data_IF_401423589925
#
_entry.id   IF_401423589925
#
_cell.length_a   1.000
_cell.length_b   1.000
_cell.length_c   1.000
_cell.angle_alpha   90.00
_cell.angle_beta   90.00
_cell.angle_gamma   90.00
#
_symmetry.space_group_name_H-M   'P 1'
#
loop_
_entity.id
_entity.type
_entity.pdbx_description
1 polymer ?
#
# COMPACT_ATOMS: atom_id res chain seq x y z
N UNK A 1 -13.52 -32.02 62.19
CA UNK A 1 -12.76 -32.70 61.01
C UNK A 1 -13.41 -32.99 60.35
N UNK A 2 -13.33 -33.09 58.84
CA UNK A 2 -13.54 -33.23 57.63
C UNK A 2 -13.56 -32.00 56.45
N UNK A 3 -12.65 -32.23 56.06
CA UNK A 3 -12.45 -31.31 54.50
C UNK A 3 -14.00 -31.37 53.53
N UNK A 4 -13.80 -30.73 52.41
CA UNK A 4 -14.65 -31.00 50.98
C UNK A 4 -14.15 -29.84 50.48
N UNK A 5 -13.01 -30.08 49.52
CA UNK A 5 -12.71 -28.99 48.26
C UNK A 5 -13.40 -28.51 47.39
N UNK A 6 -13.97 -27.54 47.58
CA UNK A 6 -14.53 -26.81 45.89
C UNK A 6 -13.14 -26.04 45.24
N UNK A 7 -13.26 -26.43 44.05
CA UNK A 7 -13.04 -25.24 43.40
C UNK A 7 -11.32 -25.32 42.98
N UNK A 8 -10.75 -26.43 42.70
CA UNK A 8 -9.15 -26.14 42.36
C UNK A 8 -9.60 -26.43 40.53
N UNK A 9 -10.49 -26.45 39.66
CA UNK A 9 -9.77 -26.40 37.95
C UNK A 9 -10.39 -25.22 37.62
N UNK A 10 -10.10 -23.90 38.19
CA UNK A 10 -10.79 -22.63 37.37
C UNK A 10 -9.59 -21.86 37.52
N UNK A 11 -8.50 -22.47 38.83
CA UNK A 11 -6.98 -21.67 38.57
C UNK A 11 -6.15 -21.93 37.31
N UNK A 12 -6.09 -22.73 36.46
CA UNK A 12 -5.07 -22.58 35.66
C UNK A 12 -5.23 -21.74 34.73
N UNK A 13 -6.43 -21.28 34.26
CA UNK A 13 -6.96 -20.09 33.23
C UNK A 13 -6.35 -18.50 33.69
N UNK A 14 -6.45 -18.54 35.13
CA UNK A 14 -5.77 -17.26 35.81
C UNK A 14 -4.68 -16.91 35.99
N UNK A 15 -3.68 -18.38 36.41
CA UNK A 15 -2.50 -18.22 36.52
C UNK A 15 -1.78 -18.11 34.99
N UNK A 16 -2.41 -18.62 33.95
CA UNK A 16 -1.88 -17.98 32.62
C UNK A 16 -2.10 -17.09 31.87
N UNK A 17 -3.04 -16.13 32.46
CA UNK A 17 -3.08 -14.79 32.21
C UNK A 17 -1.93 -13.64 33.12
N UNK A 18 -1.61 -14.17 34.04
CA UNK A 18 -0.74 -13.13 34.74
C UNK A 18 0.68 -13.45 34.70
N UNK A 19 1.19 -14.38 33.41
CA UNK A 19 2.12 -14.55 32.60
C UNK A 19 3.20 -14.21 31.64
N UNK A 20 1.03 -13.39 30.96
CA UNK A 20 1.78 -12.46 29.83
C UNK A 20 1.89 -11.14 29.89
N UNK A 21 2.75 -10.38 29.44
CA UNK A 21 3.44 -9.11 30.00
C UNK A 21 2.11 -8.48 29.19
N UNK A 22 2.15 -7.10 29.61
CA UNK A 22 1.27 -6.49 29.34
C UNK A 22 1.04 -5.58 28.13
N UNK A 23 2.09 -5.61 27.56
CA UNK A 23 2.53 -5.21 26.06
C UNK A 23 1.90 -6.17 25.12
N UNK A 24 1.88 -7.52 25.36
CA UNK A 24 1.05 -8.70 24.32
C UNK A 24 -0.23 -8.39 24.48
N UNK A 25 -0.86 -7.97 25.75
CA UNK A 25 -1.84 -7.85 25.70
C UNK A 25 -2.64 -6.56 25.15
N UNK A 26 -2.30 -5.57 25.29
CA UNK A 26 -2.19 -4.18 24.33
C UNK A 26 -2.29 -4.83 23.03
N UNK A 27 -1.10 -5.27 22.37
CA UNK A 27 -0.91 -5.99 20.88
C UNK A 27 -2.17 -6.83 20.58
N UNK A 28 -2.71 -7.64 20.75
CA UNK A 28 -3.80 -8.44 20.76
C UNK A 28 -4.95 -7.35 20.81
N UNK A 29 -5.55 -6.57 22.26
CA UNK A 29 -6.19 -5.87 21.67
C UNK A 29 -6.29 -5.45 20.61
N UNK A 30 -5.23 -4.29 20.20
CA UNK A 30 -5.03 -3.73 19.28
C UNK A 30 -5.42 -4.14 17.88
N UNK A 31 -4.59 -5.77 17.34
CA UNK A 31 -4.85 -7.08 16.35
C UNK A 31 -6.49 -6.31 16.49
N UNK A 32 -7.00 -7.14 17.38
CA UNK A 32 -8.72 -7.70 17.30
C UNK A 32 -9.86 -6.13 17.31
N UNK A 33 -8.97 -4.81 17.60
CA UNK A 33 -9.77 -3.93 17.38
C UNK A 33 -9.61 -3.33 15.68
N UNK A 34 -8.52 -3.30 15.01
CA UNK A 34 -7.88 -3.48 13.62
C UNK A 34 -8.97 -4.47 12.44
N UNK A 35 -9.23 -5.69 13.15
CA UNK A 35 -9.77 -6.51 12.31
C UNK A 35 -11.24 -6.09 12.37
N UNK A 36 -11.75 -5.73 13.82
CA UNK A 36 -13.26 -4.64 13.38
C UNK A 36 -13.78 -3.84 12.78
N UNK A 37 -12.61 -3.18 12.19
CA UNK A 37 -13.05 -2.05 11.41
C UNK A 37 -13.37 -2.38 9.60
N UNK A 38 -13.11 -3.70 9.91
CA UNK A 38 -13.61 -4.60 7.85
C UNK A 38 -14.77 -4.75 7.79
N UNK A 39 -15.69 -4.12 8.09
CA UNK A 39 -17.22 -3.69 7.64
C UNK A 39 -17.33 -3.54 6.35
N UNK A 40 -17.49 -4.65 6.06
CA UNK A 40 -17.68 -4.54 4.45
C UNK A 40 -18.78 -3.76 4.25
N UNK A 41 -18.47 -2.38 3.46
CA UNK A 41 -19.59 -0.99 3.35
C UNK A 41 -21.08 -2.29 2.81
N UNK A 42 -21.91 -1.99 3.25
CA UNK A 42 -23.67 -3.07 3.18
C UNK A 42 -23.89 -2.13 2.11
N UNK A 43 -24.38 -3.37 1.37
CA UNK A 43 -25.55 -2.18 -0.42
C UNK A 43 -26.57 -1.79 1.07
N UNK A 44 -26.68 -0.70 0.42
CA UNK A 44 -27.27 0.41 0.64
C UNK A 44 -29.31 0.08 0.52
N UNK A 45 -29.14 -0.67 0.04
CA UNK A 45 -30.56 -1.34 0.14
C UNK A 45 -31.33 -2.48 1.00
N UNK A 46 -30.54 -2.76 1.77
CA UNK A 46 -30.90 -4.26 2.54
C UNK A 46 -31.53 -3.72 3.51
N UNK A 47 -31.18 -2.30 3.98
CA UNK A 47 -31.38 -1.88 5.28
C UNK A 47 -32.61 -0.65 5.45
N UNK A 48 -33.09 -0.39 4.15
CA UNK A 48 -34.07 0.76 4.13
C UNK A 48 -35.53 -0.21 4.18
N UNK A 49 -36.22 0.51 5.44
CA UNK A 49 -37.26 -0.70 5.66
C UNK A 49 -38.32 0.48 5.65
N UNK A 50 -39.50 -0.28 4.87
CA UNK A 50 -41.22 0.10 4.69
C UNK A 50 -42.19 -0.25 4.80
N UNK A 51 -43.37 0.85 4.90
CA UNK A 51 -44.39 0.00 5.73
C UNK A 51 -45.79 0.53 4.54
N UNK A 52 -46.26 -0.11 3.65
CA UNK A 52 -47.18 0.05 2.34
C UNK A 52 -47.89 -1.10 2.77
N UNK A 53 -49.56 -0.07 2.53
CA UNK A 53 -50.80 -1.18 2.46
C UNK A 53 -51.68 -0.80 1.26
N UNK A 54 -51.68 -1.21 0.08
CA UNK A 54 -51.49 -0.94 -1.18
C UNK A 54 -52.70 -2.04 -2.14
N UNK A 55 -54.04 -1.89 -2.40
CA UNK A 55 -55.00 -2.88 -2.53
C UNK A 55 -55.25 -1.92 -3.99
N UNK A 56 -55.16 -3.30 -4.86
CA UNK A 56 -55.35 -3.18 -6.34
C UNK A 56 -54.78 -1.60 -7.41
N UNK A 57 -53.83 -1.51 -6.68
CA UNK A 57 -52.61 -0.25 -7.56
C UNK A 57 -51.50 -0.57 -8.83
N UNK A 58 -51.40 0.15 -9.35
CA UNK A 58 -50.85 -0.22 -10.21
C UNK A 58 -49.50 0.00 -9.83
N UNK A 59 -48.05 -0.81 -10.55
CA UNK A 59 -47.11 -1.31 -10.23
C UNK A 59 -45.74 0.28 -9.99
N UNK A 60 -46.65 1.06 -11.08
CA UNK A 60 -45.87 2.11 -11.26
C UNK A 60 -46.33 3.53 -9.89
N UNK A 61 -47.60 2.97 -9.14
CA UNK A 61 -48.27 3.65 -8.04
C UNK A 61 -47.08 3.18 -6.71
N UNK A 62 -47.05 1.61 -6.82
CA UNK A 62 -46.15 1.21 -5.20
C UNK A 62 -44.87 1.68 -5.82
N UNK A 63 -43.97 1.79 -6.75
CA UNK A 63 -42.40 2.56 -6.78
C UNK A 63 -42.89 3.48 -6.68
N UNK A 64 -43.64 4.50 -7.36
CA UNK A 64 -43.56 5.69 -6.79
C UNK A 64 -43.77 6.10 -5.30
N UNK A 65 -44.58 5.48 -4.77
CA UNK A 65 -45.17 5.26 -3.08
C UNK A 65 -43.75 4.84 -2.43
N UNK A 66 -42.59 3.81 -3.21
CA UNK A 66 -41.94 3.53 -2.05
C UNK A 66 -40.81 5.28 -2.52
N UNK A 67 -40.57 5.67 -3.71
CA UNK A 67 -39.76 6.84 -4.04
C UNK A 67 -40.15 8.08 -2.86
N UNK A 68 -41.45 8.30 -2.67
CA UNK A 68 -41.77 9.04 -1.62
C UNK A 68 -41.48 9.11 -0.10
N UNK A 69 -41.35 7.77 0.13
CA UNK A 69 -41.27 7.30 1.13
C UNK A 69 -39.39 6.65 1.68
N UNK A 70 -38.90 6.38 0.45
CA UNK A 70 -37.39 6.08 0.51
C UNK A 70 -36.30 7.52 -0.05
N UNK A 71 -35.10 7.36 -0.07
CA UNK A 71 -34.02 8.14 -0.42
C UNK A 71 -34.07 7.11 -2.02
N UNK A 72 -34.50 6.46 -2.80
CA UNK A 72 -34.42 5.36 -3.64
C UNK A 72 -35.25 6.41 -4.99
N UNK A 73 -34.24 6.15 -6.31
CA UNK A 73 -35.22 6.24 -7.55
C UNK A 73 -34.89 5.05 -8.29
N UNK A 74 -36.52 4.43 -8.99
CA UNK A 74 -36.39 3.54 -10.14
C UNK A 74 -35.98 3.80 -11.24
N UNK A 75 -35.08 3.32 -11.94
CA UNK A 75 -34.65 3.17 -13.13
C UNK A 75 -35.51 2.07 -13.93
N UNK A 76 -36.29 2.25 -14.77
CA UNK A 76 -36.56 1.29 -15.85
C UNK A 76 -37.24 1.79 -17.19
N UNK A 77 -37.25 0.88 -18.12
CA UNK A 77 -37.61 1.07 -19.44
C UNK A 77 -39.57 0.95 -19.25
N UNK A 78 -40.48 1.60 -19.43
CA UNK A 78 -41.83 1.30 -19.67
C UNK A 78 -42.08 0.19 -20.60
N UNK A 79 -41.06 -0.24 -21.83
CA UNK A 79 -41.12 -1.05 -23.02
C UNK A 79 -41.25 -2.26 -22.80
N UNK A 80 -40.18 -2.47 -21.84
CA UNK A 80 -39.87 -3.93 -21.30
C UNK A 80 -40.35 -4.24 -20.06
N UNK A 81 -40.69 -3.30 -18.98
CA UNK A 81 -41.70 -3.57 -17.90
C UNK A 81 -42.76 -3.10 -17.93
N UNK A 82 -43.73 -3.60 -17.38
CA UNK A 82 -45.00 -4.13 -17.51
C UNK A 82 -45.43 -3.67 -16.08
N UNK A 83 -45.27 -1.87 -15.84
CA UNK A 83 -45.55 -1.11 -14.61
C UNK A 83 -47.13 -0.79 -14.39
N UNK A 84 -48.25 -0.88 -15.36
CA UNK A 84 -49.76 -0.80 -15.35
C UNK A 84 -50.07 -2.03 -14.62
N UNK A 85 -49.80 -2.98 -14.56
CA UNK A 85 -50.33 -3.99 -13.93
C UNK A 85 -50.74 -3.65 -12.42
N UNK A 86 -52.00 -4.51 -11.89
CA UNK A 86 -52.32 -4.22 -11.02
C UNK A 86 -51.78 -4.91 -9.85
N UNK A 87 -51.57 -4.48 -8.76
CA UNK A 87 -50.90 -5.33 -7.41
C UNK A 87 -51.55 -4.97 -6.13
N UNK A 88 -51.85 -5.93 -5.08
CA UNK A 88 -51.76 -5.79 -3.42
C UNK A 88 -50.55 -5.75 -2.94
N UNK A 89 -50.69 -4.61 -2.18
CA UNK A 89 -48.79 -5.62 -1.61
C UNK A 89 -49.42 -4.37 0.18
N UNK A 90 -49.18 -5.73 1.23
CA UNK A 90 -49.03 -5.09 2.27
C UNK A 90 -48.15 -6.15 3.18
N UNK A 91 -47.12 -4.91 3.48
CA UNK A 91 -45.98 -5.18 4.31
C UNK A 91 -45.71 -4.13 5.64
N UNK A 92 -45.20 -4.83 6.61
CA UNK A 92 -44.88 -3.74 7.35
C UNK A 92 -43.27 -3.81 7.91
N UNK A 93 -42.78 -2.86 7.86
CA UNK A 93 -41.09 -2.72 8.42
C UNK A 93 -40.48 -3.68 7.59
N UNK A 94 -40.65 -3.95 6.07
CA UNK A 94 -40.11 -4.58 5.06
C UNK A 94 -39.06 -4.22 4.66
N UNK A 95 -37.83 -4.79 4.15
CA UNK A 95 -36.78 -4.15 2.96
C UNK A 95 -37.22 -3.91 2.15
N UNK A 96 -36.98 -2.70 1.40
CA UNK A 96 -37.56 -2.66 -0.24
C UNK A 96 -36.65 -3.91 -0.81
N UNK A 97 -35.79 -4.40 -0.76
CA UNK A 97 -35.50 -6.15 -1.29
C UNK A 97 -36.58 -6.60 -1.41
N UNK A 98 -36.64 -6.91 -0.15
CA UNK A 98 -38.15 -8.21 0.01
C UNK A 98 -39.30 -7.67 -0.62
N UNK A 99 -39.62 -6.50 -0.50
CA UNK A 99 -41.21 -5.80 -1.76
C UNK A 99 -41.14 -5.80 -2.95
N UNK A 100 -39.71 -5.83 -3.24
CA UNK A 100 -39.30 -6.20 -4.82
C UNK A 100 -39.45 -7.31 -5.17
N UNK A 101 -39.06 -8.54 -4.73
CA UNK A 101 -38.97 -9.83 -4.49
C UNK A 101 -40.65 -10.26 -4.60
N UNK A 102 -41.10 -9.79 -3.61
CA UNK A 102 -42.16 -10.12 -3.59
C UNK A 102 -43.48 -9.87 -5.05
N UNK A 103 -43.05 -8.03 -5.67
CA UNK A 103 -43.57 -7.67 -6.35
C UNK A 103 -43.29 -8.48 -7.97
N UNK A 104 -41.89 -8.66 -7.63
CA UNK A 104 -41.92 -9.44 -9.15
C UNK A 104 -41.36 -10.95 -9.28
N UNK A 105 -41.43 -11.49 -8.19
CA UNK A 105 -41.35 -13.31 -8.10
C UNK A 105 -42.08 -14.09 -9.60
N UNK A 106 -43.26 -13.40 -9.93
CA UNK A 106 -43.80 -13.87 -10.89
C UNK A 106 -42.99 -13.45 -12.10
N UNK A 107 -42.49 -12.60 -12.50
CA UNK A 107 -42.27 -11.96 -14.14
C UNK A 107 -40.59 -12.15 -13.78
N UNK A 108 -40.36 -12.12 -15.12
CA UNK A 108 -38.98 -11.74 -15.88
C UNK A 108 -38.18 -10.67 -15.16
N UNK A 109 -38.31 -10.22 -14.28
CA UNK A 109 -37.66 -8.89 -14.10
C UNK A 109 -36.84 -9.12 -12.92
N UNK A 110 -35.45 -8.44 -12.70
CA UNK A 110 -34.46 -8.59 -12.02
C UNK A 110 -34.18 -7.12 -11.67
N UNK A 111 -33.64 -6.73 -10.42
CA UNK A 111 -33.66 -5.35 -9.79
C UNK A 111 -31.95 -5.53 -8.87
N UNK A 112 -31.27 -4.47 -9.50
CA UNK A 112 -30.37 -3.93 -9.08
C UNK A 112 -29.83 -2.63 -8.19
N UNK A 113 -29.39 -2.42 -7.27
CA UNK A 113 -29.05 -1.07 -6.56
C UNK A 113 -27.45 -0.83 -6.60
N UNK A 114 -28.07 0.44 -6.80
CA UNK A 114 -26.44 1.68 -7.43
C UNK A 114 -26.62 2.53 -6.34
N UNK A 115 -25.91 2.77 -5.20
CA UNK A 115 -26.19 3.99 -4.80
C UNK A 115 -27.86 4.10 -4.03
N UNK A 116 -27.85 5.19 -4.31
CA UNK A 116 -29.65 5.80 -4.30
C UNK A 116 -30.77 5.25 -5.49
N UNK A 117 -30.05 4.29 -6.86
CA UNK A 117 -30.72 4.52 -7.97
C UNK A 117 -31.33 3.02 -7.85
N UNK A 118 -32.52 2.60 -7.52
CA UNK A 118 -32.70 0.98 -8.34
C UNK A 118 -33.14 0.48 -9.66
N UNK A 119 -32.57 -0.04 -9.92
CA UNK A 119 -32.70 -0.42 -12.01
C UNK A 119 -33.25 -1.26 -12.05
N UNK A 120 -34.88 -1.40 -13.06
CA UNK A 120 -35.24 -2.79 -12.88
C UNK A 120 -34.80 -3.64 -14.60
N UNK A 121 -34.48 -4.32 -14.86
CA UNK A 121 -33.87 -5.05 -15.97
C UNK A 121 -34.76 -6.63 -16.37
N UNK A 122 -35.14 -6.92 -17.48
CA UNK A 122 -35.33 -8.20 -17.26
C UNK A 122 -34.28 -9.14 -17.19
N UNK A 123 -34.53 -10.64 -16.76
CA UNK A 123 -33.98 -11.30 -16.46
C UNK A 123 -32.44 -11.57 -16.96
N UNK A 124 -33.15 -11.89 -18.71
CA UNK A 124 -32.35 -12.20 -19.66
C UNK A 124 -31.22 -11.04 -19.72
N UNK A 125 -31.44 -9.65 -19.89
CA UNK A 125 -30.91 -8.58 -19.31
C UNK A 125 -29.67 -8.52 -18.93
N UNK A 126 -30.45 -8.83 -17.26
CA UNK A 126 -29.72 -8.68 -15.95
C UNK A 126 -29.01 -10.40 -16.40
N UNK A 127 -29.12 -11.57 -16.79
CA UNK A 127 -27.35 -12.43 -17.09
C UNK A 127 -26.76 -12.08 -17.79
N UNK A 128 -27.06 -11.15 -19.07
CA UNK A 128 -26.00 -10.33 -19.11
C UNK A 128 -25.30 -9.40 -18.99
N UNK A 129 -26.17 -8.67 -18.18
CA UNK A 129 -25.28 -7.74 -17.54
C UNK A 129 -24.47 -8.22 -15.93
N UNK A 130 -24.89 -9.11 -15.34
CA UNK A 130 -23.95 -10.51 -14.11
C UNK A 130 -22.40 -10.94 -15.43
N UNK A 131 -23.04 -11.37 -16.61
CA UNK A 131 -22.15 -11.81 -17.18
C UNK A 131 -20.79 -11.05 -17.77
N UNK A 132 -21.14 -9.71 -17.93
CA UNK A 132 -20.49 -8.85 -18.11
C UNK A 132 -19.77 -8.28 -17.04
N UNK A 133 -20.61 -7.89 -15.68
CA UNK A 133 -19.79 -7.50 -14.65
C UNK A 133 -18.70 -9.01 -13.85
N UNK A 134 -19.14 -9.48 -14.20
CA UNK A 134 -18.02 -10.65 -13.89
C UNK A 134 -17.24 -10.71 -15.23
N UNK A 135 -17.19 -10.93 -15.89
CA UNK A 135 -16.25 -10.60 -17.30
C UNK A 135 -15.19 -9.24 -17.42
N UNK A 136 -16.07 -8.38 -16.43
CA UNK A 136 -14.82 -7.11 -15.87
C UNK A 136 -13.99 -7.34 -15.10
N UNK A 137 -14.80 -8.71 -14.06
CA UNK A 137 -13.74 -9.21 -13.50
C UNK A 137 -13.20 -10.37 -14.17
N UNK A 138 -12.28 -10.17 -14.79
CA UNK A 138 -11.23 -10.65 -15.68
C UNK A 138 -10.87 -11.32 -14.83
N UNK A 139 -11.01 -12.80 -15.13
CA UNK A 139 -10.27 -13.65 -14.20
C UNK A 139 -9.04 -13.71 -13.38
N UNK A 140 -9.02 -12.93 -12.70
CA UNK A 140 -7.81 -12.63 -12.05
C UNK A 140 -6.89 -14.05 -11.57
N UNK A 141 -5.95 -13.99 -12.01
CA UNK A 141 -4.93 -15.22 -12.03
C UNK A 141 -4.08 -15.20 -10.47
N UNK A 142 -4.42 -16.06 -10.06
CA UNK A 142 -2.87 -16.04 -8.67
C UNK A 142 -1.92 -16.86 -9.66
N UNK A 143 -0.74 -16.09 -9.38
CA UNK A 143 0.72 -15.84 -9.33
C UNK A 143 1.21 -16.46 -8.02
N UNK A 144 2.13 -17.62 -8.28
CA UNK A 144 3.26 -18.19 -7.39
C UNK A 144 4.36 -18.38 -7.40
N UNK A 145 5.50 -18.14 -6.77
CA UNK A 145 6.60 -18.33 -7.06
C UNK A 145 7.51 -18.63 -5.79
N UNK A 146 8.83 -18.34 -6.56
CA UNK A 146 9.84 -18.36 -5.50
C UNK A 146 11.17 -17.15 -5.91
N UNK A 147 11.26 -16.47 -5.03
CA UNK A 147 13.02 -15.46 -5.38
C UNK A 147 13.69 -15.38 -4.51
N UNK A 148 15.28 -16.01 -5.51
CA UNK A 148 16.11 -16.28 -4.30
C UNK A 148 17.63 -15.32 -5.37
N UNK A 149 18.65 -15.11 -4.46
CA UNK A 149 19.64 -14.47 -5.22
C UNK A 149 20.47 -15.36 -6.13
N UNK A 150 21.62 -14.86 -6.48
CA UNK A 150 22.67 -15.85 -7.26
C UNK A 150 23.39 -16.80 -6.54
N UNK A 151 23.27 -17.00 -5.36
CA UNK A 151 24.04 -18.18 -4.51
C UNK A 151 22.33 -18.77 -4.64
N UNK A 152 21.29 -19.17 -4.17
CA UNK A 152 20.22 -19.93 -4.35
C UNK A 152 19.78 -20.03 -2.41
N UNK A 153 20.29 -18.46 -2.02
CA UNK A 153 19.33 -18.37 -0.71
C UNK A 153 18.20 -17.44 -1.55
N UNK A 154 17.17 -17.95 -0.74
CA UNK A 154 15.87 -16.83 -0.56
C UNK A 154 15.83 -15.47 0.58
N UNK A 155 14.94 -14.59 -0.94
CA UNK A 155 15.54 -13.31 -0.53
C UNK A 155 13.91 -13.24 0.38
N UNK A 156 14.03 -12.98 1.40
CA UNK A 156 13.08 -12.46 2.61
C UNK A 156 12.74 -10.89 2.12
N UNK A 157 11.07 -10.87 2.16
CA UNK A 157 10.90 -9.15 2.23
C UNK A 157 11.16 -8.61 0.81
N UNK A 158 11.39 -9.07 -0.55
CA UNK A 158 11.53 -8.78 -1.83
C UNK A 158 9.79 -8.64 -2.36
N UNK A 159 9.91 -7.25 -2.69
CA UNK A 159 8.66 -6.85 -3.21
C UNK A 159 8.53 -6.67 -4.39
N UNK A 160 7.08 -7.50 -4.95
CA UNK A 160 6.61 -7.64 -6.08
C UNK A 160 5.41 -6.61 -6.26
N UNK A 161 5.09 -6.23 -7.06
CA UNK A 161 4.17 -4.65 -7.97
C UNK A 161 3.53 -5.62 -9.13
N UNK A 162 2.42 -5.40 -8.94
CA UNK A 162 2.19 -5.49 -10.38
C UNK A 162 1.91 -3.74 -11.41
N UNK A 163 2.75 -3.99 -12.66
CA UNK A 163 2.98 -2.67 -12.98
C UNK A 163 1.44 -2.36 -13.26
N UNK A 164 1.65 -0.82 -13.65
CA UNK A 164 0.96 0.58 -13.42
C UNK A 164 -0.49 0.41 -12.21
N UNK A 165 0.31 -0.52 -11.27
CA UNK A 165 -1.68 -0.76 -9.94
C UNK A 165 -0.56 -0.36 -8.61
N UNK A 166 -1.22 -0.42 -7.81
CA UNK A 166 -0.88 -1.00 -6.26
C UNK A 166 -1.10 -2.22 -6.07
N UNK A 167 -1.41 -2.57 -6.60
CA UNK A 167 -1.38 -4.04 -6.22
C UNK A 167 -0.08 -5.02 -6.48
N UNK A 168 -0.04 -5.53 -4.93
CA UNK A 168 1.28 -5.71 -4.65
C UNK A 168 1.22 -6.83 -3.38
N UNK A 169 2.50 -7.98 -3.63
CA UNK A 169 2.66 -8.70 -2.33
C UNK A 169 4.26 -8.48 -1.64
N UNK A 170 4.84 -9.11 -0.93
CA UNK A 170 6.35 -9.19 -0.56
C UNK A 170 6.54 -10.63 -0.23
N UNK A 171 7.92 -10.97 -0.21
CA UNK A 171 8.22 -12.51 -0.15
C UNK A 171 8.10 -13.29 1.59
N UNK A 172 7.75 -14.34 1.62
CA UNK A 172 8.34 -14.61 2.61
C UNK A 172 9.24 -15.10 3.60
N UNK A 173 9.43 -15.90 4.33
CA UNK A 173 11.02 -16.08 5.11
C UNK A 173 11.42 -17.26 4.04
N UNK A 174 10.38 -18.12 3.39
CA UNK A 174 11.16 -19.24 2.65
C UNK A 174 11.65 -18.29 0.71
N UNK A 175 11.51 -17.23 0.84
CA UNK A 175 11.50 -16.27 -0.52
C UNK A 175 10.10 -16.37 -1.28
N UNK A 176 9.38 -16.97 -1.07
CA UNK A 176 7.73 -17.94 -1.34
C UNK A 176 6.33 -16.41 -1.44
N UNK A 177 6.13 -16.34 -3.01
CA UNK A 177 4.91 -14.98 -3.15
C UNK A 177 3.75 -15.52 -3.56
N UNK A 178 2.73 -15.01 -2.86
CA UNK A 178 1.38 -15.34 -3.78
C UNK A 178 0.57 -14.09 -4.16
N UNK A 179 0.52 -13.88 -5.99
CA UNK A 179 -0.18 -12.68 -6.11
C UNK A 179 -1.14 -12.74 -7.20
N UNK A 180 -2.38 -12.25 -6.44
CA UNK A 180 -3.42 -11.73 -7.66
C UNK A 180 -3.45 -11.26 -8.88
N UNK A 181 -3.41 -11.07 -10.08
CA UNK A 181 -2.71 -10.41 -11.09
C UNK A 181 -3.72 -10.75 -12.66
N UNK A 182 -3.99 -9.38 -13.27
CA UNK A 182 -4.02 -9.43 -14.91
C UNK A 182 -3.88 -10.70 -15.37
N UNK A 183 -4.40 -11.57 -16.47
CA UNK A 183 -4.39 -12.30 -17.11
C UNK A 183 -2.75 -12.14 -18.14
N UNK A 184 -2.34 -10.68 -18.23
CA UNK A 184 -1.23 -10.56 -18.63
C UNK A 184 -0.39 -9.11 -18.61
N UNK A 185 -0.29 -9.70 -16.97
CA UNK A 185 0.00 -8.47 -15.85
C UNK A 185 1.75 -8.37 -15.93
N UNK A 186 1.87 -7.52 -16.23
CA UNK A 186 3.72 -7.38 -15.72
C UNK A 186 3.66 -7.30 -14.35
N UNK A 187 5.01 -8.08 -13.97
CA UNK A 187 5.22 -8.26 -12.10
C UNK A 187 6.90 -7.23 -12.19
N UNK A 188 6.53 -6.46 -11.20
CA UNK A 188 8.39 -5.97 -11.26
C UNK A 188 8.50 -6.18 -9.79
N UNK A 189 9.46 -7.01 -9.59
CA UNK A 189 10.59 -7.26 -8.74
C UNK A 189 11.41 -6.19 -7.97
N UNK A 190 11.07 -5.59 -7.16
CA UNK A 190 12.67 -4.96 -6.16
C UNK A 190 13.05 -5.51 -4.91
N UNK A 191 14.25 -5.04 -4.51
CA UNK A 191 14.52 -5.81 -3.16
C UNK A 191 15.85 -4.57 -3.10
N UNK A 192 16.23 -4.38 -2.04
CA UNK A 192 17.37 -3.12 -1.97
C UNK A 192 18.84 -4.08 -2.16
N UNK A 193 19.16 -3.27 -2.49
CA UNK A 193 20.96 -4.17 -3.10
C UNK A 193 20.76 -4.67 -4.39
N UNK A 194 19.80 -4.73 -4.78
CA UNK A 194 19.12 -6.09 -5.99
C UNK A 194 18.83 -4.88 -7.45
N UNK A 195 19.41 -5.75 -8.58
CA UNK A 195 18.42 -5.22 -9.63
C UNK A 195 17.21 -5.20 -10.04
N UNK A 196 16.18 -4.51 -10.09
CA UNK A 196 14.69 -4.61 -10.62
C UNK A 196 14.40 -5.28 -12.07
N UNK A 197 13.69 -6.61 -11.40
CA UNK A 197 13.74 -7.40 -12.30
C UNK A 197 11.85 -7.03 -13.10
N UNK A 198 11.65 -6.86 -14.16
CA UNK A 198 10.27 -6.86 -14.57
C UNK A 198 9.64 -8.30 -15.70
N UNK A 199 9.00 -9.19 -15.28
CA UNK A 199 8.49 -10.42 -15.51
C UNK A 199 7.26 -10.20 -15.93
N UNK A 200 7.03 -10.37 -17.36
CA UNK A 200 5.61 -10.71 -17.90
C UNK A 200 4.92 -12.26 -17.09
N UNK A 201 3.85 -12.12 -17.18
CA UNK A 201 3.26 -13.16 -15.97
C UNK A 201 1.99 -14.13 -17.28
N UNK A 202 1.89 -13.40 -18.47
CA UNK A 202 0.98 -14.28 -19.42
C UNK A 202 1.03 -15.63 -19.27
N UNK A 203 0.23 -16.60 -19.89
CA UNK A 203 0.26 -18.17 -19.42
C UNK A 203 0.75 -18.54 -18.66
N UNK A 204 1.63 -18.03 -17.59
CA UNK A 204 2.34 -18.59 -16.71
C UNK A 204 1.42 -18.50 -15.43
N UNK A 205 1.99 -19.38 -13.93
CA UNK A 205 1.20 -19.06 -12.48
C UNK A 205 1.97 -19.46 -11.81
N UNK A 206 3.31 -20.10 -12.42
CA UNK A 206 4.47 -20.33 -11.39
C UNK A 206 5.62 -19.45 -11.69
N UNK A 207 6.73 -19.32 -10.84
CA UNK A 207 8.02 -18.33 -11.23
C UNK A 207 8.78 -18.87 -10.26
N UNK A 208 10.18 -19.63 -10.84
CA UNK A 208 11.50 -19.06 -10.09
C UNK A 208 12.12 -17.77 -10.37
N UNK A 209 12.69 -16.98 -9.40
CA UNK A 209 13.52 -15.77 -9.82
C UNK A 209 14.56 -15.46 -9.46
N UNK A 210 15.52 -15.27 -9.97
CA UNK A 210 16.76 -15.38 -9.34
C UNK A 210 17.45 -13.64 -9.50
N UNK A 211 17.01 -12.69 -8.32
CA UNK A 211 17.49 -11.61 -8.62
C UNK A 211 19.23 -11.71 -8.54
N UNK A 212 19.85 -10.39 -9.06
CA UNK A 212 21.59 -10.26 -9.47
C UNK A 212 21.43 -8.75 -8.28
N UNK A 213 22.42 -9.15 -7.72
CA UNK A 213 22.91 -7.55 -6.96
C UNK A 213 22.77 -6.53 -7.60
N UNK A 214 22.74 -5.36 -7.23
CA UNK A 214 23.32 -4.41 -7.61
C UNK A 214 24.35 -3.62 -7.14
N UNK A 215 25.80 -3.82 -7.37
CA UNK A 215 26.93 -4.05 -7.77
C UNK A 215 27.46 -2.55 -8.18
N UNK A 216 26.18 -1.66 -8.74
CA UNK A 216 26.53 -0.24 -8.88
C UNK A 216 25.72 0.61 -7.41
N UNK A 217 24.50 0.21 -6.80
CA UNK A 217 24.08 0.71 -5.31
C UNK A 217 25.34 1.07 -4.04
N UNK A 218 26.18 0.91 -4.11
CA UNK A 218 27.26 0.78 -3.37
C UNK A 218 28.73 2.24 -3.88
N UNK A 219 28.42 2.88 -4.58
CA UNK A 219 29.02 4.09 -4.69
C UNK A 219 28.62 4.60 -3.11
N UNK A 220 29.38 3.95 -1.79
CA UNK A 220 29.55 4.70 -0.91
C UNK A 220 29.36 6.35 -0.61
N UNK A 221 27.91 6.68 -0.15
CA UNK A 221 28.17 8.22 0.71
C UNK A 221 28.74 7.95 1.62
N UNK A 222 30.03 8.32 1.37
CA UNK A 222 30.88 8.48 2.64
C UNK A 222 30.62 9.75 2.70
N UNK A 223 29.52 9.71 3.79
CA UNK A 223 29.15 10.94 4.89
C UNK A 223 30.07 11.09 5.64
N UNK A 224 31.94 11.92 5.49
CA UNK A 224 32.97 11.64 5.90
C UNK A 224 32.22 13.20 7.35
N UNK A 225 31.67 12.63 8.57
CA UNK A 225 30.83 13.35 9.49
C UNK A 225 32.21 14.32 9.76
N UNK A 226 32.77 15.41 9.57
CA UNK A 226 32.91 16.24 10.47
C UNK A 226 31.82 17.09 10.77
N UNK A 227 32.00 16.79 12.36
CA UNK A 227 31.16 17.59 12.80
C UNK A 227 31.34 19.05 13.03
N UNK A 228 30.66 19.96 12.77
CA UNK A 228 30.82 21.35 12.57
C UNK A 228 30.87 22.02 13.93
N UNK A 229 32.57 22.11 14.01
CA UNK A 229 32.92 22.37 15.32
C UNK A 229 32.87 24.63 14.75
N UNK A 230 32.05 25.07 15.26
CA UNK A 230 31.70 26.25 14.94
C UNK A 230 33.21 27.33 15.36
N UNK A 231 33.36 28.04 14.12
CA UNK A 231 34.33 28.94 14.36
C UNK A 231 33.62 30.46 14.76
N UNK A 232 33.67 30.25 15.95
CA UNK A 232 33.95 31.26 16.72
C UNK A 232 34.81 31.47 18.10
N UNK A 233 36.20 32.76 17.71
CA UNK A 233 37.13 32.74 18.48
C UNK A 233 38.60 32.20 17.69
N UNK A 234 38.62 32.74 16.43
CA UNK A 234 40.08 33.00 16.50
C UNK A 234 40.32 34.26 15.71
N UNK A 235 40.79 35.02 16.85
CA UNK A 235 41.18 36.15 16.40
C UNK A 235 42.53 36.33 15.24
N UNK A 236 42.34 35.46 14.37
CA UNK A 236 43.79 35.27 13.13
C UNK A 236 42.72 35.38 11.71
N UNK A 237 43.59 36.32 11.21
CA UNK A 237 43.01 36.88 9.95
C UNK A 237 43.81 35.07 9.02
N UNK A 238 42.82 34.17 8.18
CA UNK A 238 43.38 33.34 7.84
C UNK A 238 43.28 33.61 5.76
N UNK A 239 44.25 33.63 5.19
CA UNK A 239 43.95 33.68 3.52
C UNK A 239 44.25 32.03 3.46
N UNK A 240 43.57 31.89 2.27
CA UNK A 240 43.59 30.66 1.70
C UNK A 240 43.96 30.80 0.24
N UNK A 241 45.16 30.46 0.36
CA UNK A 241 46.22 30.09 -1.28
C UNK A 241 45.78 28.98 -2.17
N UNK A 242 44.96 29.65 -2.78
CA UNK A 242 44.67 28.49 -3.91
C UNK A 242 46.43 28.10 -4.86
N UNK A 243 46.70 27.16 -4.61
CA UNK A 243 47.97 26.10 -5.71
C UNK A 243 47.70 25.57 -6.98
N UNK A 244 46.23 25.77 -7.40
CA UNK A 244 45.79 25.57 -8.70
C UNK A 244 45.85 25.92 -9.67
N UNK A 245 46.66 27.74 -9.57
CA UNK A 245 46.87 28.25 -10.82
C UNK A 245 48.43 28.24 -11.38
N UNK A 246 48.59 28.14 -12.67
CA UNK A 246 49.62 27.69 -13.64
C UNK A 246 50.79 28.55 -13.48
N UNK A 247 50.96 29.32 -12.43
CA UNK A 247 51.98 30.21 -11.92
C UNK A 247 53.17 29.39 -10.98
N UNK A 248 52.68 28.20 -10.31
CA UNK A 248 53.26 27.75 -9.29
C UNK A 248 53.75 26.15 -10.04
N UNK A 249 53.34 25.61 -11.17
CA UNK A 249 53.66 24.21 -11.05
C UNK A 249 54.59 24.39 -12.33
N UNK A 250 55.26 25.90 -12.39
CA UNK A 250 56.56 25.93 -13.70
C UNK A 250 57.83 26.19 -12.62
N UNK A 251 57.78 25.76 -11.42
CA UNK A 251 58.99 26.38 -10.40
C UNK A 251 59.59 25.18 -9.88
N UNK A 252 60.80 24.73 -9.95
CA UNK A 252 61.54 23.34 -8.83
C UNK A 252 61.49 24.09 -7.81
N UNK A 253 60.31 23.77 -7.06
CA UNK A 253 60.27 24.15 -5.40
C UNK A 253 61.19 23.43 -4.78
N UNK A 254 62.41 23.68 -4.46
CA UNK A 254 62.54 23.20 -3.02
C UNK A 254 62.76 23.39 -1.51
N UNK A 255 61.70 24.46 -1.57
CA UNK A 255 61.47 24.75 -0.36
C UNK A 255 60.16 25.00 -0.20
N UNK A 256 58.94 25.21 0.64
CA UNK A 256 57.92 25.40 0.95
C UNK A 256 57.18 27.18 1.49
N UNK A 257 58.18 27.40 2.00
CA UNK A 257 58.61 28.95 2.66
C UNK A 257 58.73 29.47 1.71
N UNK A 258 59.65 29.58 0.69
CA UNK A 258 60.04 30.58 -0.56
C UNK A 258 59.10 30.49 -1.47
N UNK A 259 57.57 29.65 -1.80
CA UNK A 259 56.64 29.71 -2.49
C UNK A 259 55.57 30.63 -2.45
N UNK A 260 55.06 30.65 -0.59
CA UNK A 260 54.69 31.27 -0.01
C UNK A 260 55.17 32.73 0.26
N UNK A 261 56.41 33.05 -0.54
CA UNK A 261 56.55 34.70 -0.13
C UNK A 261 56.09 35.37 -1.28
N UNK A 262 55.44 36.34 -1.26
CA UNK A 262 54.73 37.14 -2.02
C UNK A 262 53.25 37.23 -2.69
N UNK A 263 52.64 35.90 -1.96
CA UNK A 263 51.31 35.37 -2.63
C UNK A 263 50.44 36.14 -1.59
N UNK A 264 50.83 36.59 -0.29
CA UNK A 264 49.76 37.07 0.31
C UNK A 264 50.18 38.65 0.77
N UNK A 265 50.30 39.89 0.67
CA UNK A 265 50.15 40.91 0.95
C UNK A 265 50.18 41.45 2.51
N UNK A 266 51.08 41.66 2.71
CA UNK A 266 51.70 41.84 4.37
C UNK A 266 53.03 40.54 5.23
N UNK A 267 53.00 39.42 4.03
CA UNK A 267 54.14 38.62 4.82
C UNK A 267 55.27 38.67 3.91
N UNK A 268 56.10 38.45 5.31
CA UNK A 268 57.62 39.15 5.38
C UNK A 268 58.09 37.52 5.81
N UNK A 269 58.64 36.75 4.43
CA UNK A 269 59.39 36.12 4.82
C UNK A 269 60.77 36.25 5.25
N UNK A 270 61.48 35.75 6.63
CA UNK A 270 62.75 35.92 6.81
C UNK A 270 63.74 34.63 6.58
N UNK A 271 64.51 33.89 5.81
CA UNK A 271 65.39 32.92 5.59
C UNK A 271 66.55 32.83 6.33
N UNK A 272 66.79 32.32 7.39
CA UNK A 272 68.02 32.49 8.36
C UNK A 272 68.95 32.04 7.65
N UNK A 273 69.63 31.25 6.80
CA UNK A 273 70.28 30.29 6.64
C UNK A 273 70.21 29.83 5.10
N UNK A 274 71.37 30.48 3.56
CA UNK A 274 71.02 29.72 2.66
C UNK A 274 71.07 28.46 2.32
N UNK A 275 70.93 27.30 3.04
CA UNK A 275 71.56 25.88 2.66
C UNK A 275 70.21 25.34 2.52
N UNK A 276 70.29 24.42 0.96
CA UNK A 276 68.61 24.20 0.17
C UNK A 276 67.93 23.11 0.94
N UNK A 277 68.71 22.91 2.55
CA UNK A 277 67.68 21.62 2.99
C UNK A 277 67.16 21.81 4.50
N UNK A 278 67.30 22.95 5.05
CA UNK A 278 66.90 23.56 6.23
C UNK A 278 65.59 24.79 6.05
N UNK A 279 64.24 24.02 5.85
CA UNK A 279 63.16 24.92 5.96
C UNK A 279 62.91 25.48 7.23
N UNK A 280 64.19 26.68 8.21
CA UNK A 280 63.81 27.18 9.11
C UNK A 280 63.10 28.34 8.99
N UNK A 281 62.34 28.69 8.07
CA UNK A 281 61.67 30.18 7.83
C UNK A 281 60.09 30.25 8.81
N UNK A 282 60.45 30.92 9.59
CA UNK A 282 59.19 31.66 10.59
C UNK A 282 58.74 32.93 10.05
#
# INVERSE_FOLDING_TARGET
>A
MNKTTINQKAQPFYALFQKIPIAMRITLLLLFVLTFQLQAEQIYSQDTKISLDMKNATIEKVLQTIEEKSDYYFLYNNKLIDVDRKVSVRVKNAAISAVLEKLFKSENVEFEVKGSQIILSPKEMYSQITAVAEAAQQQKKTITGTITDATGEPIIGANIIEVGTTNGTVTDVDGKFSLSVEPDATIRISYIGYLEQNINTAGRTNFNITLLEDTKALEEVVVVGYGTQRKVNMTGAVSNVDFENESISSRPLTNVSSALAGLSPGMVVTQGDGTPSSDGAT
#
